data_IF_957497275182
#
_entry.id   IF_957497275182
#
_cell.length_a   1.000
_cell.length_b   1.000
_cell.length_c   1.000
_cell.angle_alpha   90.00
_cell.angle_beta   90.00
_cell.angle_gamma   90.00
#
_symmetry.space_group_name_H-M   'P 1'
#
loop_
_entity.id
_entity.type
_entity.pdbx_description
1 polymer ?
#
# COMPACT_ATOMS: atom_id res chain seq x y z
N UNK A 1 5.05 25.07 -3.81
CA UNK A 1 5.76 24.07 -3.07
C UNK A 1 6.42 22.90 -3.90
N UNK A 2 7.40 22.47 -4.03
CA UNK A 2 7.65 21.10 -4.78
C UNK A 2 7.16 19.89 -4.71
N UNK A 3 6.54 19.47 -5.78
CA UNK A 3 5.98 18.05 -5.25
C UNK A 3 6.58 17.08 -4.23
N UNK A 4 5.89 16.09 -3.98
CA UNK A 4 7.27 15.30 -3.39
C UNK A 4 6.04 14.18 -4.06
N UNK A 5 7.18 12.84 -4.81
CA UNK A 5 6.68 11.71 -5.56
C UNK A 5 7.38 10.49 -5.03
N UNK A 6 6.56 9.18 -4.81
CA UNK A 6 7.29 7.74 -5.37
C UNK A 6 6.88 7.70 -6.82
N UNK A 7 8.04 6.97 -7.06
CA UNK A 7 8.14 5.96 -8.21
C UNK A 7 8.44 4.53 -7.66
N UNK A 8 7.31 3.80 -8.54
CA UNK A 8 7.59 2.04 -8.39
C UNK A 8 6.85 1.67 -10.08
N UNK A 9 7.97 1.66 -10.67
CA UNK A 9 7.69 0.72 -11.95
C UNK A 9 7.72 -0.56 -11.77
N UNK A 10 6.40 -1.13 -12.24
CA UNK A 10 6.50 -3.15 -12.52
C UNK A 10 7.08 -3.64 -13.38
N UNK A 11 7.98 -4.29 -12.66
CA UNK A 11 8.74 -4.89 -13.62
C UNK A 11 8.61 -6.22 -14.53
N UNK A 12 7.02 -7.11 -13.65
CA UNK A 12 6.48 -8.13 -13.85
C UNK A 12 5.50 -7.96 -13.09
N UNK A 13 4.34 -8.91 -13.43
CA UNK A 13 3.51 -9.28 -12.82
C UNK A 13 3.90 -10.09 -11.38
N UNK A 14 3.36 -9.42 -10.05
CA UNK A 14 3.08 -10.76 -8.78
C UNK A 14 2.48 -12.04 -9.60
N UNK A 15 3.31 -12.74 -9.25
CA UNK A 15 2.75 -14.56 -8.65
C UNK A 15 1.09 -14.26 -8.00
N UNK A 16 0.19 -14.71 -8.08
CA UNK A 16 -1.08 -15.28 -7.06
C UNK A 16 -0.63 -15.66 -5.92
N UNK A 17 0.89 -16.03 -5.21
CA UNK A 17 1.39 -15.91 -3.76
C UNK A 17 2.10 -14.74 -3.36
N UNK A 18 2.38 -14.24 -4.38
CA UNK A 18 3.21 -12.86 -3.99
C UNK A 18 2.22 -11.99 -3.84
N UNK A 19 1.23 -11.81 -4.42
CA UNK A 19 -0.11 -10.92 -4.73
C UNK A 19 -0.70 -10.89 -3.20
N UNK A 20 -0.98 -12.62 -2.86
CA UNK A 20 -1.75 -12.37 -1.81
C UNK A 20 -0.79 -12.34 -0.06
N UNK A 21 0.60 -12.20 -0.44
CA UNK A 21 1.14 -11.71 0.41
C UNK A 21 1.83 -10.57 0.39
N UNK A 22 1.48 -9.53 -0.69
CA UNK A 22 1.23 -8.09 -0.77
C UNK A 22 0.33 -7.73 0.15
N UNK A 23 -1.21 -8.56 -0.20
CA UNK A 23 -2.54 -8.37 0.37
C UNK A 23 -2.23 -8.17 2.31
N UNK A 24 -1.71 -9.33 2.60
CA UNK A 24 -1.06 -9.56 3.91
C UNK A 24 -0.19 -8.10 4.42
N UNK A 25 0.63 -7.48 3.86
CA UNK A 25 1.68 -6.99 4.16
C UNK A 25 0.44 -5.19 4.24
N UNK A 26 -0.42 -5.11 3.61
CA UNK A 26 -1.17 -4.09 3.18
C UNK A 26 -2.18 -3.76 4.64
N UNK A 27 -2.86 -5.12 4.21
CA UNK A 27 -4.21 -4.68 5.46
C UNK A 27 -3.32 -4.83 6.97
N UNK A 28 -1.64 -5.88 7.17
CA UNK A 28 -0.89 -5.58 8.78
C UNK A 28 -0.74 -3.75 8.80
N UNK A 29 -0.29 -3.24 7.51
CA UNK A 29 0.02 -1.76 8.11
C UNK A 29 -1.09 -1.08 8.39
N UNK A 30 -2.18 -1.30 7.62
CA UNK A 30 -3.69 -0.25 7.97
C UNK A 30 -3.76 -0.35 9.46
N UNK A 31 -4.04 -1.65 9.96
CA UNK A 31 -4.27 -2.40 11.20
C UNK A 31 -3.43 -1.36 12.53
N UNK A 32 -1.80 -1.53 11.77
CA UNK A 32 -1.05 -1.17 12.38
C UNK A 32 -0.32 0.35 13.11
N UNK A 33 -1.55 1.03 11.76
CA UNK A 33 -1.11 2.36 11.44
C UNK A 33 -0.88 3.39 12.97
N UNK A 34 -0.10 4.09 12.87
CA UNK A 34 0.54 4.68 13.97
C UNK A 34 -0.86 6.27 13.98
N UNK A 35 -0.53 6.86 15.48
CA UNK A 35 -1.67 7.84 15.42
C UNK A 35 -1.64 8.80 14.26
N UNK A 36 -0.05 9.25 14.23
CA UNK A 36 0.74 10.49 13.34
C UNK A 36 1.52 9.70 12.79
N UNK A 37 2.05 10.40 11.26
CA UNK A 37 3.00 10.39 10.57
C UNK A 37 4.46 11.18 11.02
N UNK A 38 5.15 10.28 11.00
CA UNK A 38 6.77 11.51 10.94
C UNK A 38 7.79 11.10 9.64
N UNK A 39 6.90 10.57 8.78
CA UNK A 39 7.48 10.54 7.23
C UNK A 39 7.62 11.71 6.78
N UNK A 40 8.88 11.60 5.48
CA UNK A 40 8.70 13.11 5.35
C UNK A 40 9.27 14.25 5.53
N UNK A 41 10.23 14.11 6.51
CA UNK A 41 10.92 14.77 7.56
C UNK A 41 9.75 15.22 8.48
N UNK A 42 8.83 15.01 9.33
CA UNK A 42 7.74 14.85 10.15
C UNK A 42 7.02 16.43 9.59
N UNK A 43 6.79 16.94 8.50
CA UNK A 43 5.93 18.08 7.92
C UNK A 43 4.46 17.90 8.72
N UNK A 44 4.31 16.97 8.37
CA UNK A 44 2.60 16.61 9.20
C UNK A 44 2.52 15.98 10.40
N UNK A 45 3.42 16.03 11.01
CA UNK A 45 3.81 15.26 12.50
C UNK A 45 2.29 15.25 13.37
N UNK A 46 1.40 16.56 13.37
CA UNK A 46 0.51 17.08 14.29
C UNK A 46 -0.71 17.06 13.52
N UNK A 47 -0.24 16.73 12.39
CA UNK A 47 -1.75 15.52 11.73
C UNK A 47 -1.92 14.31 11.96
N UNK A 48 -3.49 13.94 11.72
CA UNK A 48 -3.70 12.69 12.22
C UNK A 48 -3.28 11.52 10.91
N UNK A 49 -3.12 10.19 11.22
CA UNK A 49 -3.00 9.58 10.07
C UNK A 49 -3.95 7.79 10.59
N UNK A 50 -4.16 7.47 11.55
CA UNK A 50 -4.85 6.92 12.01
C UNK A 50 -6.15 7.28 12.27
N UNK A 51 -7.41 7.04 11.27
CA UNK A 51 -8.71 7.28 11.49
C UNK A 51 -9.06 8.77 10.31
N UNK A 52 -7.40 8.72 9.65
CA UNK A 52 -7.46 9.76 8.46
C UNK A 52 -7.11 9.35 7.36
N UNK A 53 -7.19 7.89 6.75
CA UNK A 53 -7.45 7.18 5.07
C UNK A 53 -8.95 7.51 5.00
N UNK A 54 -8.38 7.53 3.64
CA UNK A 54 -9.45 6.87 2.43
C UNK A 54 -8.93 5.54 2.03
N UNK A 55 -9.82 5.03 1.01
CA UNK A 55 -10.02 3.99 -0.27
C UNK A 55 -11.21 4.52 -1.19
N UNK A 56 -11.17 3.74 -1.99
CA UNK A 56 -12.03 4.20 -3.24
C UNK A 56 -12.70 2.61 -3.91
N UNK A 57 -13.76 3.19 -3.84
CA UNK A 57 -14.87 1.54 -4.17
C UNK A 57 -15.08 2.21 -5.71
N UNK A 58 -14.82 0.79 -6.87
CA UNK A 58 -15.45 1.16 -7.78
C UNK A 58 -17.15 0.86 -7.50
N UNK A 59 -17.77 1.79 -8.19
CA UNK A 59 -19.45 1.72 -8.46
C UNK A 59 -19.59 1.91 -9.50
N UNK A 60 -20.97 1.09 -10.41
CA UNK A 60 -21.21 0.90 -11.19
C UNK A 60 -22.22 2.41 -11.32
N UNK A 61 -22.07 3.12 -12.37
CA UNK A 61 -23.22 4.37 -12.45
C UNK A 61 -23.83 3.87 -13.41
N UNK A 62 -24.84 4.97 -13.53
CA UNK A 62 -25.79 5.25 -14.72
C UNK A 62 -25.64 5.65 -15.47
N UNK A 63 -25.47 5.70 -16.62
CA UNK A 63 -24.99 6.41 -17.54
C UNK A 63 -24.01 5.90 -18.57
N UNK A 64 -22.98 7.36 -19.61
CA UNK A 64 -21.81 7.11 -20.26
C UNK A 64 -20.60 6.67 -19.88
N UNK A 65 -20.44 7.22 -18.31
CA UNK A 65 -19.54 6.52 -17.40
C UNK A 65 -19.98 5.52 -16.84
N UNK A 66 -19.37 3.82 -16.71
CA UNK A 66 -19.77 3.36 -16.80
C UNK A 66 -19.04 2.84 -15.14
N UNK A 67 -18.55 3.56 -14.76
CA UNK A 67 -17.67 3.02 -13.19
C UNK A 67 -17.24 5.05 -12.93
N UNK A 68 -17.75 4.93 -11.53
CA UNK A 68 -17.07 6.29 -10.38
C UNK A 68 -16.45 5.38 -8.96
N UNK A 69 -15.35 6.22 -8.79
CA UNK A 69 -14.95 6.22 -7.52
C UNK A 69 -15.51 6.71 -6.42
N UNK A 70 -16.01 5.88 -5.51
CA UNK A 70 -16.41 6.96 -4.46
C UNK A 70 -15.37 6.61 -3.23
N UNK A 71 -15.28 7.50 -2.79
CA UNK A 71 -14.52 7.48 -1.25
C UNK A 71 -14.88 7.30 -0.08
N UNK A 72 -14.63 6.37 0.53
CA UNK A 72 -14.93 5.82 1.82
C UNK A 72 -13.66 5.36 3.00
N UNK A 73 -14.42 5.63 3.94
CA UNK A 73 -13.05 5.41 4.96
C UNK A 73 -12.28 4.16 5.40
N UNK A 74 -11.19 4.42 5.51
CA UNK A 74 -10.71 3.05 6.25
C UNK A 74 -10.73 2.68 7.01
N UNK A 75 -10.99 1.30 7.75
CA UNK A 75 -11.71 0.82 8.48
C UNK A 75 -10.38 0.05 8.98
N UNK A 76 -9.56 0.79 10.19
CA UNK A 76 -8.46 0.05 10.68
C UNK A 76 -8.12 -1.19 11.76
N UNK A 77 -9.53 -1.80 12.14
CA UNK A 77 -9.86 -3.06 12.55
C UNK A 77 -10.11 -4.31 11.75
N UNK A 78 -10.68 -3.83 10.56
CA UNK A 78 -11.15 -4.45 9.50
C UNK A 78 -10.68 -3.86 7.94
N UNK A 79 -9.29 -4.06 8.00
CA UNK A 79 -8.94 -2.93 6.81
C UNK A 79 -9.29 -3.75 5.52
N UNK A 80 -10.07 -2.49 5.25
CA UNK A 80 -10.91 -2.55 3.71
C UNK A 80 -10.21 -2.31 2.09
N UNK A 81 -8.77 -1.86 1.91
CA UNK A 81 -7.44 -1.46 1.03
C UNK A 81 -7.92 -2.05 -0.14
N UNK A 82 -8.24 -3.39 0.03
CA UNK A 82 -7.86 -4.32 -1.08
C UNK A 82 -9.44 -4.00 -2.01
N UNK A 83 -9.29 -3.55 -2.95
CA UNK A 83 -10.27 -2.93 -4.02
C UNK A 83 -10.62 -3.32 -5.00
N UNK A 84 -11.54 -3.17 -6.17
CA UNK A 84 -11.65 -3.20 -7.67
C UNK A 84 -11.49 -2.14 -8.03
N UNK A 85 -10.19 -2.42 -9.35
CA UNK A 85 -10.02 -1.28 -10.25
C UNK A 85 -10.51 -2.02 -11.55
N UNK A 86 -11.30 -1.42 -12.21
CA UNK A 86 -11.88 -2.23 -13.68
C UNK A 86 -11.98 -3.19 -13.56
N UNK A 87 -12.44 -4.10 -12.24
CA UNK A 87 -12.86 -5.65 -12.19
C UNK A 87 -11.43 -6.14 -12.33
N UNK A 88 -10.53 -5.78 -11.21
CA UNK A 88 -8.97 -6.38 -11.28
C UNK A 88 -8.93 -5.84 -9.27
N UNK A 89 -8.11 -6.54 -9.00
CA UNK A 89 -7.64 -6.52 -7.53
C UNK A 89 -6.98 -5.36 -7.51
N UNK A 90 -6.79 -4.31 -6.81
CA UNK A 90 -5.67 -3.52 -6.76
C UNK A 90 -5.87 -3.27 -5.43
N UNK A 91 -4.46 -2.65 -4.49
CA UNK A 91 -4.21 -1.97 -3.01
C UNK A 91 -4.86 -0.19 -3.15
N UNK A 92 -5.64 0.01 -2.95
CA UNK A 92 -5.90 1.51 -2.79
C UNK A 92 -6.02 2.07 -1.74
N UNK A 93 -5.17 3.03 -1.39
CA UNK A 93 -5.50 3.98 -0.30
C UNK A 93 -5.29 5.61 -0.19
N UNK A 94 -5.41 6.71 0.61
CA UNK A 94 -5.07 7.86 -0.01
C UNK A 94 -5.63 8.38 1.53
N UNK A 95 -4.66 9.71 2.32
CA UNK A 95 -5.29 10.24 2.80
C UNK A 95 -6.73 10.93 2.58
N UNK A 96 -7.66 11.60 3.84
CA UNK A 96 -8.95 11.77 4.36
C UNK A 96 -9.20 12.94 3.79
N UNK A 97 -9.88 13.53 2.54
CA UNK A 97 -9.89 14.98 2.39
C UNK A 97 -8.76 15.51 2.37
N UNK A 98 -8.66 16.96 2.89
CA UNK A 98 -7.73 17.65 2.82
C UNK A 98 -6.18 17.13 3.35
N UNK A 99 -6.57 15.43 3.38
CA UNK A 99 -4.88 14.96 3.88
C UNK A 99 -4.66 13.95 3.23
N UNK A 100 -5.15 14.23 2.23
CA UNK A 100 -4.65 13.19 0.63
C UNK A 100 -4.08 14.02 -0.10
N UNK A 101 -3.79 13.38 -0.95
CA UNK A 101 -3.10 14.52 -2.33
C UNK A 101 -3.30 13.15 -3.64
N UNK A 102 -2.90 11.95 -4.13
CA UNK A 102 -3.05 10.98 -5.21
C UNK A 102 -3.34 9.70 -4.54
N UNK A 103 -3.90 8.52 -4.92
CA UNK A 103 -4.10 7.79 -4.22
C UNK A 103 -2.94 6.90 -4.60
N UNK A 104 -2.29 6.14 -3.50
CA UNK A 104 -1.86 4.60 -3.74
C UNK A 104 -2.56 3.75 -4.54
N UNK A 105 -2.19 3.49 -5.40
CA UNK A 105 -2.43 2.31 -6.44
C UNK A 105 -1.72 1.55 -6.43
N UNK A 106 -1.73 0.14 -6.26
CA UNK A 106 -0.95 -1.47 -6.85
C UNK A 106 -2.15 -2.58 -7.35
N UNK A 107 -1.60 -2.78 -8.32
CA UNK A 107 -2.53 -3.86 -9.44
C UNK A 107 -2.02 -5.21 -8.80
N UNK A 108 -2.74 -6.19 -8.85
CA UNK A 108 -2.49 -7.59 -9.03
C UNK A 108 -1.64 -8.04 -10.49
N UNK A 109 -2.12 -7.17 -11.71
CA UNK A 109 -1.95 -6.86 -12.94
C UNK A 109 -0.21 -6.87 -13.02
N UNK A 110 0.50 -7.58 -14.55
CA UNK A 110 1.54 -6.93 -15.12
C UNK A 110 1.37 -5.47 -15.44
N UNK A 111 2.67 -5.24 -16.48
CA UNK A 111 2.81 -3.91 -16.56
C UNK A 111 2.77 -3.33 -18.15
N UNK A 112 2.40 -3.96 -18.54
CA UNK A 112 0.95 -4.35 -19.79
C UNK A 112 -0.21 -3.57 -19.48
N UNK A 113 -0.86 -4.35 -18.96
CA UNK A 113 -1.95 -4.32 -18.67
C UNK A 113 -2.33 -2.68 -17.79
N UNK A 114 -1.79 -2.82 -16.99
CA UNK A 114 -1.47 -1.46 -15.86
C UNK A 114 -1.63 -0.33 -16.54
N UNK A 115 -0.70 -0.04 -17.88
CA UNK A 115 -0.84 0.87 -18.94
C UNK A 115 -2.02 1.09 -19.75
N UNK A 116 -2.92 -0.30 -19.87
CA UNK A 116 -4.07 -0.15 -20.68
C UNK A 116 -5.25 0.23 -19.53
N UNK A 117 -5.18 0.06 -18.17
CA UNK A 117 -5.89 0.51 -17.38
C UNK A 117 -5.61 1.94 -16.43
N UNK A 118 -4.35 2.56 -16.80
CA UNK A 118 -3.92 4.26 -16.07
C UNK A 118 -2.21 4.17 -16.23
N UNK A 119 -2.52 5.55 -16.81
CA UNK A 119 -0.56 5.82 -17.49
C UNK A 119 -0.10 5.74 -16.42
N UNK A 120 -0.66 6.39 -14.99
CA UNK A 120 0.21 6.65 -13.73
C UNK A 120 0.28 6.06 -13.09
N UNK A 121 0.09 4.89 -13.03
CA UNK A 121 -0.22 3.68 -11.91
C UNK A 121 1.35 3.32 -11.23
N UNK A 122 2.34 3.75 -12.25
CA UNK A 122 3.75 3.68 -11.50
C UNK A 122 4.17 4.57 -10.36
N UNK A 123 3.81 5.27 -10.16
CA UNK A 123 4.13 6.14 -9.33
C UNK A 123 2.41 7.37 -8.31
N UNK A 124 2.97 7.53 -7.32
CA UNK A 124 2.11 8.27 -6.45
C UNK A 124 2.47 9.82 -5.59
N UNK A 125 1.87 10.86 -5.95
CA UNK A 125 2.05 12.34 -5.20
C UNK A 125 1.47 12.35 -4.04
N UNK A 126 2.17 11.81 -2.99
CA UNK A 126 2.13 12.40 -1.93
C UNK A 126 2.13 13.40 -1.17
N UNK A 127 2.86 14.44 -1.59
CA UNK A 127 3.18 15.96 -1.44
C UNK A 127 3.36 15.64 0.08
N UNK A 128 3.86 14.74 0.47
CA UNK A 128 4.14 14.34 2.27
C UNK A 128 3.33 14.66 2.89
N UNK A 129 1.86 14.44 2.27
CA UNK A 129 0.99 13.99 3.24
C UNK A 129 0.98 12.84 4.44
N UNK A 130 0.05 12.67 5.25
CA UNK A 130 0.08 11.71 6.39
C UNK A 130 0.21 10.80 6.37
N UNK A 131 -0.07 9.87 5.19
CA UNK A 131 -0.47 8.66 4.52
C UNK A 131 0.36 8.34 3.48
N UNK A 132 1.88 9.25 3.48
CA UNK A 132 3.01 9.09 2.67
C UNK A 132 3.63 7.55 3.20
N UNK A 133 3.82 7.80 4.99
CA UNK A 133 4.49 6.56 5.92
C UNK A 133 3.61 5.21 5.16
N UNK A 134 2.23 5.33 4.90
CA UNK A 134 2.29 3.53 4.39
C UNK A 134 2.64 3.42 3.46
N UNK A 135 2.47 4.78 1.93
CA UNK A 135 3.42 4.23 1.20
C UNK A 135 4.31 3.96 0.80
N UNK A 136 5.52 4.42 1.66
CA UNK A 136 6.80 4.30 1.91
C UNK A 136 7.13 3.00 2.25
N UNK A 137 6.24 2.69 3.87
CA UNK A 137 6.39 1.22 4.63
C UNK A 137 6.15 -0.20 3.23
N UNK A 138 4.60 0.07 2.60
CA UNK A 138 4.12 -0.65 1.38
C UNK A 138 5.73 -0.95 0.35
N UNK A 139 6.05 0.03 0.13
CA UNK A 139 7.18 0.20 -0.50
C UNK A 139 8.20 -0.72 -0.12
N UNK A 140 8.85 -0.47 0.96
CA UNK A 140 9.92 -0.89 1.53
C UNK A 140 9.63 -2.74 1.64
N UNK A 141 8.21 -2.89 2.02
CA UNK A 141 8.58 -4.85 2.53
C UNK A 141 8.02 -5.39 1.30
N UNK A 142 7.65 -4.70 0.01
CA UNK A 142 7.42 -5.31 -1.41
C UNK A 142 8.86 -5.37 -2.19
N UNK A 143 9.76 -4.11 -1.60
CA UNK A 143 11.04 -4.37 -2.41
C UNK A 143 11.98 -5.45 -1.70
N UNK A 144 11.71 -5.46 -0.03
CA UNK A 144 12.49 -6.47 0.94
C UNK A 144 12.08 -7.69 0.36
N UNK A 145 10.89 -8.08 0.09
CA UNK A 145 10.31 -9.80 0.00
C UNK A 145 10.42 -10.02 -1.50
N UNK A 146 10.40 -9.26 -2.82
CA UNK A 146 10.31 -9.17 -4.21
C UNK A 146 10.60 -8.24 -4.48
N UNK A 147 12.53 -8.29 -4.71
CA UNK A 147 13.29 -7.51 -5.19
C UNK A 147 13.25 -7.01 -6.91
N UNK A 148 12.87 -7.66 -7.58
CA UNK A 148 12.79 -8.06 -8.57
C UNK A 148 11.87 -7.07 -9.27
N UNK A 149 10.36 -7.45 -8.80
CA UNK A 149 9.06 -6.96 -8.44
C UNK A 149 9.10 -5.41 -9.25
N UNK A 150 9.30 -4.37 -7.72
CA UNK A 150 9.08 -3.02 -8.72
C UNK A 150 10.40 -2.15 -8.40
N UNK A 151 11.14 -1.77 -9.81
CA UNK A 151 12.05 -0.58 -8.85
C UNK A 151 11.24 0.59 -8.93
N UNK A 152 11.97 1.34 -7.45
CA UNK A 152 11.84 2.04 -6.63
C UNK A 152 12.72 3.63 -7.12
N UNK A 153 12.36 4.73 -6.94
CA UNK A 153 12.98 5.94 -6.36
C UNK A 153 11.75 6.33 -5.71
N UNK A 154 12.53 7.68 -5.41
CA UNK A 154 11.35 8.97 -4.27
C UNK A 154 12.49 10.13 -4.77
N UNK A 155 11.52 11.47 -4.57
CA UNK A 155 11.90 12.64 -4.53
C UNK A 155 12.73 12.84 -3.25
N UNK A 156 12.62 11.82 -2.32
CA UNK A 156 13.25 12.15 -0.48
C UNK A 156 14.30 11.05 -0.65
N UNK A 157 14.53 11.11 0.88
CA UNK A 157 15.80 10.96 0.55
C UNK A 157 15.66 9.64 2.49
N UNK A 158 17.32 9.13 2.31
CA UNK A 158 17.00 8.45 3.54
C UNK A 158 16.75 8.46 4.68
N UNK A 159 16.25 10.03 5.63
CA UNK A 159 15.89 10.55 6.47
C UNK A 159 14.31 10.76 6.72
N UNK A 160 14.11 11.07 5.00
CA UNK A 160 12.23 10.90 4.68
C UNK A 160 11.93 9.61 5.22
N UNK A 161 12.60 8.37 4.86
CA UNK A 161 12.31 7.27 4.68
C UNK A 161 12.18 5.99 5.76
N UNK A 162 13.36 6.87 6.94
CA UNK A 162 13.01 6.00 8.35
C UNK A 162 12.18 5.58 9.15
N UNK A 163 11.24 6.87 8.99
CA UNK A 163 10.58 6.18 9.62
C UNK A 163 9.49 5.39 9.35
N UNK A 164 9.25 5.40 7.67
CA UNK A 164 8.66 3.97 7.53
C UNK A 164 9.58 3.07 7.82
N UNK A 165 10.81 2.97 7.26
CA UNK A 165 11.35 1.65 7.58
C UNK A 165 11.61 0.94 9.01
N UNK A 166 11.30 1.92 9.97
CA UNK A 166 10.91 1.88 11.62
C UNK A 166 9.60 0.59 11.68
N UNK A 167 8.58 1.47 10.61
CA UNK A 167 6.94 0.85 10.48
C UNK A 167 7.18 -0.48 9.58
N UNK A 168 8.21 -0.45 8.50
CA UNK A 168 8.70 -1.68 8.20
C UNK A 168 9.08 -2.78 9.44
N UNK A 169 9.54 -2.57 10.00
CA UNK A 169 10.41 -3.48 11.10
C UNK A 169 9.46 -3.71 12.17
N UNK A 170 8.12 -3.23 12.67
CA UNK A 170 7.14 -3.64 12.96
C UNK A 170 6.80 -5.29 12.27
N UNK A 171 6.63 -5.34 11.13
CA UNK A 171 6.60 -6.73 10.72
C UNK A 171 7.58 -7.58 10.54
N UNK A 172 8.49 -7.41 9.53
CA UNK A 172 9.74 -8.08 9.81
C UNK A 172 11.02 -7.48 10.49
N UNK A 173 11.81 -7.32 11.10
CA UNK A 173 12.89 -6.58 11.90
C UNK A 173 13.85 -6.74 10.75
N UNK A 174 14.25 -7.60 9.62
CA UNK A 174 15.01 -7.73 8.94
C UNK A 174 14.98 -6.86 7.83
N UNK A 175 13.53 -5.65 7.40
CA UNK A 175 13.41 -5.07 6.54
C UNK A 175 14.37 -3.95 6.15
N UNK A 176 14.82 -4.02 5.26
CA UNK A 176 15.76 -2.74 4.48
C UNK A 176 15.01 -1.67 3.45
N UNK A 177 15.98 -0.63 3.70
CA UNK A 177 15.45 0.57 2.12
C UNK A 177 15.94 -0.05 1.20
N UNK A 178 14.69 0.25 0.48
CA UNK A 178 15.55 -0.04 -1.32
C UNK A 178 16.96 0.63 -1.92
N UNK A 179 17.76 -0.09 -2.55
CA UNK A 179 18.94 0.10 -3.01
C UNK A 179 19.58 1.87 -3.37
N UNK A 180 18.13 1.74 -4.17
CA UNK A 180 17.54 3.25 -4.82
C UNK A 180 17.75 4.48 -3.82
N UNK A 181 17.12 4.41 -2.58
CA UNK A 181 16.64 5.45 -1.45
C UNK A 181 18.40 5.17 -0.83
N UNK A 182 18.76 4.30 -0.28
CA UNK A 182 20.17 4.00 0.73
C UNK A 182 20.97 2.97 -0.14
N UNK A 183 22.22 3.09 -1.04
CA UNK A 183 22.46 2.77 -1.69
C UNK A 183 23.41 1.63 -0.74
N UNK A 184 24.18 1.87 0.65
CA UNK A 184 24.35 0.95 1.25
C UNK A 184 23.69 -0.15 2.39
N UNK A 185 22.45 0.51 1.58
CA UNK A 185 21.36 -1.08 2.37
C UNK A 185 21.74 -2.18 2.14
N UNK A 186 21.49 -3.39 2.81
CA UNK A 186 21.73 -4.72 2.49
C UNK A 186 20.77 -5.82 2.96
N UNK A 187 20.08 -6.44 1.89
CA UNK A 187 19.12 -7.23 1.95
C UNK A 187 19.95 -9.04 2.43
N UNK A 188 20.82 -8.31 3.76
CA UNK A 188 21.65 -9.63 4.17
C UNK A 188 20.53 -9.69 5.62
N UNK A 189 20.10 -10.66 6.02
CA UNK A 189 19.99 -12.01 5.40
C UNK A 189 19.33 -11.89 4.14
N UNK A 190 18.75 -12.88 3.54
CA UNK A 190 18.32 -13.14 2.33
C UNK A 190 17.05 -13.21 2.47
N UNK A 191 15.89 -12.26 2.05
CA UNK A 191 14.43 -12.54 2.10
C UNK A 191 14.39 -13.74 2.79
N UNK A 192 12.82 -13.86 4.11
CA UNK A 192 12.10 -14.88 4.05
C UNK A 192 11.72 -15.61 2.94
N UNK A 193 11.85 -16.75 2.55
CA UNK A 193 11.17 -17.80 1.17
C UNK A 193 9.53 -17.27 1.68
N UNK A 194 9.00 -17.35 0.28
CA UNK A 194 7.49 -17.08 0.26
C UNK A 194 6.70 -18.09 1.19
N UNK A 195 7.07 -19.08 1.25
CA UNK A 195 6.43 -20.53 1.67
C UNK A 195 6.39 -20.47 3.47
N UNK A 196 7.87 -19.77 3.84
CA UNK A 196 8.34 -19.54 5.39
C UNK A 196 7.41 -18.17 5.80
N UNK A 197 7.35 -17.10 5.05
CA UNK A 197 6.76 -15.94 5.00
C UNK A 197 5.30 -15.97 5.01
N UNK A 198 4.65 -17.10 4.79
CA UNK A 198 3.38 -17.41 5.14
C UNK A 198 3.05 -18.05 6.40
N UNK A 199 3.86 -19.24 6.86
CA UNK A 199 3.76 -19.38 8.22
C UNK A 199 4.08 -18.33 9.07
N UNK A 200 5.30 -17.64 8.81
CA UNK A 200 5.38 -16.36 10.52
C UNK A 200 4.09 -15.05 10.38
N UNK A 201 3.95 -15.18 9.02
CA UNK A 201 2.87 -14.00 8.80
C UNK A 201 1.44 -13.93 9.63
N UNK A 202 1.51 -13.13 10.38
CA UNK A 202 0.19 -13.52 11.43
C UNK A 202 -1.10 -13.86 11.35
N UNK A 203 -1.50 -15.39 11.79
CA UNK A 203 -2.50 -15.65 11.04
C UNK A 203 -4.11 -15.02 10.97
N UNK A 204 -4.80 -15.03 10.10
CA UNK A 204 -5.43 -14.36 9.36
C UNK A 204 -6.89 -14.19 10.60
N UNK A 205 -6.78 -14.31 11.54
CA UNK A 205 -8.03 -13.78 12.46
C UNK A 205 -8.51 -13.18 12.03
N UNK A 206 -9.70 -13.13 11.45
CA UNK A 206 -10.73 -12.16 10.85
C UNK A 206 -11.38 -12.08 9.05
N UNK A 207 -10.80 -12.77 8.30
CA UNK A 207 -10.97 -12.92 7.14
C UNK A 207 -12.20 -13.80 6.80
N UNK A 208 -13.02 -13.40 7.57
CA UNK A 208 -14.29 -14.52 7.19
C UNK A 208 -15.55 -13.49 5.97
N UNK A 209 -14.37 -13.33 5.27
CA UNK A 209 -15.87 -13.47 3.99
C UNK A 209 -16.25 -14.73 3.37
N UNK A 210 -17.57 -15.25 4.53
CA UNK A 210 -18.23 -16.24 3.93
C UNK A 210 -19.30 -15.39 2.72
N UNK A 211 -19.48 -16.38 1.60
CA UNK A 211 -20.08 -16.21 0.98
C UNK A 211 -21.80 -16.08 1.80
N UNK A 212 -23.00 -15.61 1.60
CA UNK A 212 -24.32 -15.27 1.16
C UNK A 212 -24.98 -16.62 2.27
N UNK A 213 -25.76 -16.18 2.94
CA UNK A 213 -27.83 -16.17 2.39
C UNK A 213 -28.19 -14.84 3.40
N UNK A 214 -29.33 -14.41 3.14
CA UNK A 214 -30.35 -13.69 4.00
C UNK A 214 -31.29 -14.12 4.52
N UNK A 215 -31.22 -14.13 5.58
CA UNK A 215 -32.44 -14.90 6.37
C UNK A 215 -32.53 -14.69 8.05
N UNK A 216 -34.06 -13.94 8.40
CA UNK A 216 -34.41 -14.01 9.76
C UNK A 216 -33.87 -14.64 10.31
N UNK A 217 -34.22 -14.25 11.79
CA UNK A 217 -35.15 -14.92 12.71
C UNK A 217 -35.32 -14.08 14.07
N UNK A 218 -36.12 -13.16 14.30
CA UNK A 218 -36.68 -12.72 15.75
C UNK A 218 -35.52 -11.84 16.74
#
# INVERSE_FOLDING_TARGET
MSSYTHYFTKNRAPSPQEWGAIEQIALYLIENTPLHSNSAGGLCRDQPLKGALATYEERVGSGIEAFTNASVPVDHKNPNVVQMLQNHPAIIFDGKGDLGSEPFVLTSLGPEIDREIATDLSWCKTNRMPYDLLVCAMLILINHFFPDLLFISSDGGIDDWEPALRLARTFDSNANLPDTIDFDASCQPEPMPITELRQELPPPSQFVGSDIEPGLYF
#
